data_IF_951417608883
#
_entry.id   IF_951417608883
#
_cell.length_a   1.000
_cell.length_b   1.000
_cell.length_c   1.000
_cell.angle_alpha   90.00
_cell.angle_beta   90.00
_cell.angle_gamma   90.00
#
_symmetry.space_group_name_H-M   'P 1'
#
loop_
_entity.id
_entity.type
_entity.pdbx_description
1 polymer ?
#
# COMPACT_ATOMS: atom_id res chain seq x y z
N UNK A 1 -60.52 -9.82 13.84
CA UNK A 1 -59.28 -8.87 14.46
C UNK A 1 -58.04 -9.88 14.71
N UNK A 2 -56.96 -10.80 13.86
CA UNK A 2 -56.34 -11.40 13.46
C UNK A 2 -54.84 -11.14 12.50
N UNK A 3 -55.00 -10.10 12.39
CA UNK A 3 -53.96 -9.32 10.85
C UNK A 3 -52.45 -9.14 11.21
N UNK A 4 -52.87 -7.99 12.76
CA UNK A 4 -51.99 -6.72 12.66
C UNK A 4 -50.24 -7.08 13.65
N UNK A 5 -50.62 -8.58 13.99
CA UNK A 5 -49.29 -9.16 14.93
C UNK A 5 -47.80 -9.50 13.76
N UNK A 6 -47.73 -9.87 12.04
CA UNK A 6 -47.00 -10.48 12.14
C UNK A 6 -46.25 -9.36 10.93
N UNK A 7 -46.92 -7.86 11.05
CA UNK A 7 -46.02 -7.31 10.19
C UNK A 7 -45.01 -6.67 10.79
N UNK A 8 -44.97 -6.30 12.11
CA UNK A 8 -43.97 -5.64 13.13
C UNK A 8 -42.70 -6.41 13.37
N UNK A 9 -42.93 -7.75 13.21
CA UNK A 9 -41.77 -8.74 13.15
C UNK A 9 -41.01 -8.96 12.08
N UNK A 10 -41.63 -8.80 10.90
CA UNK A 10 -41.15 -8.73 9.57
C UNK A 10 -40.17 -7.53 9.10
N UNK A 11 -40.81 -6.69 9.88
CA UNK A 11 -40.23 -4.93 10.15
C UNK A 11 -38.53 -5.14 10.77
N UNK A 12 -38.71 -5.75 11.68
CA UNK A 12 -37.36 -5.35 12.53
C UNK A 12 -36.62 -6.39 12.25
N UNK A 13 -36.70 -7.85 11.63
CA UNK A 13 -35.95 -8.27 10.62
C UNK A 13 -35.18 -7.37 9.18
N UNK A 14 -35.82 -7.02 8.69
CA UNK A 14 -35.41 -6.37 7.88
C UNK A 14 -34.81 -4.91 8.16
N UNK A 15 -34.75 -4.54 9.07
CA UNK A 15 -33.71 -3.18 10.22
C UNK A 15 -32.64 -3.36 10.84
N UNK A 16 -32.68 -5.19 10.93
CA UNK A 16 -31.37 -5.53 11.60
C UNK A 16 -30.51 -6.16 10.39
N UNK A 17 -30.98 -6.77 9.35
CA UNK A 17 -30.19 -6.88 8.24
C UNK A 17 -29.69 -5.54 7.17
N UNK A 18 -29.98 -4.32 7.34
CA UNK A 18 -29.72 -3.51 6.66
C UNK A 18 -28.31 -2.87 7.46
N UNK A 19 -27.44 -3.50 8.28
CA UNK A 19 -26.31 -3.14 9.10
C UNK A 19 -25.52 -4.28 9.35
N UNK A 20 -25.22 -5.06 8.33
CA UNK A 20 -24.23 -5.29 8.02
C UNK A 20 -22.70 -4.43 7.61
N UNK A 21 -21.67 -3.83 8.65
CA UNK A 21 -20.98 -2.80 8.47
C UNK A 21 -19.80 -3.55 7.36
N UNK A 22 -20.21 -3.49 6.13
CA UNK A 22 -19.55 -3.82 4.93
C UNK A 22 -18.23 -3.01 5.01
N UNK A 23 -16.84 -3.13 4.11
CA UNK A 23 -16.17 -1.81 3.96
C UNK A 23 -16.62 -0.71 3.63
N UNK A 24 -16.58 0.39 4.39
CA UNK A 24 -17.22 1.65 4.54
C UNK A 24 -16.23 2.46 3.76
N UNK A 25 -16.06 2.25 1.83
CA UNK A 25 -15.51 2.63 1.39
C UNK A 25 -15.64 4.28 1.54
N UNK A 26 -15.08 5.26 1.70
CA UNK A 26 -14.63 6.33 1.60
C UNK A 26 -13.69 7.18 0.81
N UNK A 27 -14.55 8.46 -0.02
CA UNK A 27 -13.85 9.27 -1.14
C UNK A 27 -13.25 10.25 -0.11
N UNK A 28 -11.96 9.98 -0.11
CA UNK A 28 -10.82 11.22 0.48
C UNK A 28 -10.43 12.16 -0.27
N UNK A 29 -10.32 12.55 -1.45
CA UNK A 29 -9.90 12.86 -2.82
C UNK A 29 -10.35 12.59 -4.19
N UNK A 30 -10.03 13.74 -5.05
CA UNK A 30 -10.57 12.96 -6.73
C UNK A 30 -9.81 11.98 -6.67
N UNK A 31 -9.79 10.81 -7.25
CA UNK A 31 -9.56 9.62 -7.11
C UNK A 31 -9.20 8.71 -6.69
N UNK A 32 -8.88 9.61 -5.17
CA UNK A 32 -8.46 8.75 -4.05
C UNK A 32 -9.47 8.23 -3.14
N UNK A 33 -9.47 7.17 -2.66
CA UNK A 33 -10.17 6.23 -1.88
C UNK A 33 -9.86 5.42 -0.83
N UNK A 34 -10.33 5.40 0.46
CA UNK A 34 -9.63 5.01 1.36
C UNK A 34 -11.20 3.50 1.69
N UNK A 35 -10.27 2.35 1.96
CA UNK A 35 -11.21 0.95 2.08
C UNK A 35 -10.76 0.48 3.20
N UNK A 36 -11.95 1.55 3.75
CA UNK A 36 -12.33 1.42 5.68
C UNK A 36 -13.58 -0.11 5.75
N UNK A 37 -12.28 -0.98 7.00
CA UNK A 37 -13.12 -2.27 6.77
C UNK A 37 -12.02 -3.56 6.14
N UNK A 38 -12.16 -3.24 5.15
CA UNK A 38 -11.39 -4.29 4.21
C UNK A 38 -10.36 -4.95 4.64
N UNK A 39 -9.63 -4.60 5.24
CA UNK A 39 -8.28 -5.10 6.61
C UNK A 39 -9.21 -5.15 8.01
N UNK A 40 -9.82 -5.52 8.80
CA UNK A 40 -10.24 -5.54 10.04
C UNK A 40 -9.35 -5.51 10.98
N UNK A 41 -8.55 -6.66 10.63
CA UNK A 41 -7.39 -7.22 11.35
C UNK A 41 -5.93 -5.85 11.75
N UNK A 42 -6.01 -5.11 10.46
CA UNK A 42 -4.49 -4.13 10.08
C UNK A 42 -5.62 -2.80 11.26
N UNK A 43 -6.93 -2.77 11.40
CA UNK A 43 -7.57 -1.33 11.79
C UNK A 43 -7.20 -1.73 12.93
N UNK A 44 -7.36 -2.77 13.65
CA UNK A 44 -7.51 -3.16 15.16
C UNK A 44 -5.94 -3.09 15.69
N UNK A 45 -4.62 -3.64 14.45
CA UNK A 45 -3.65 -3.12 15.12
C UNK A 45 -3.18 -1.57 15.25
N UNK A 46 -3.70 -0.57 14.31
CA UNK A 46 -4.19 0.58 14.29
C UNK A 46 -4.69 1.62 15.62
N UNK A 47 -5.55 0.95 16.54
CA UNK A 47 -6.23 0.68 17.36
C UNK A 47 -5.40 0.63 18.41
N UNK A 48 -4.84 -0.84 18.38
CA UNK A 48 -4.44 -1.23 19.42
C UNK A 48 -2.77 -0.41 20.19
N UNK A 49 -1.91 0.49 19.17
CA UNK A 49 -1.26 1.21 19.36
C UNK A 49 -1.95 2.93 19.57
N UNK A 50 -2.97 3.14 19.51
CA UNK A 50 -3.16 4.19 19.72
C UNK A 50 -3.50 5.21 18.51
N UNK A 51 -3.75 4.68 17.24
CA UNK A 51 -3.63 5.01 15.98
C UNK A 51 -4.91 5.14 15.36
N UNK A 52 -5.53 5.75 14.47
CA UNK A 52 -6.57 5.78 13.53
C UNK A 52 -5.69 5.55 11.86
N UNK A 53 -6.12 4.80 11.26
CA UNK A 53 -5.70 4.67 10.38
C UNK A 53 -6.69 5.37 8.93
N UNK A 54 -7.36 5.21 9.04
CA UNK A 54 -8.25 6.16 7.95
C UNK A 54 -7.73 7.88 8.75
N UNK A 55 -7.92 8.23 9.62
CA UNK A 55 -7.15 9.58 9.62
C UNK A 55 -5.70 9.65 9.25
N UNK A 56 -4.86 8.63 9.60
CA UNK A 56 -3.38 8.44 9.07
C UNK A 56 -3.46 8.73 7.79
N UNK A 57 -4.15 7.94 7.11
CA UNK A 57 -4.49 7.85 5.58
C UNK A 57 -5.06 9.15 4.84
N UNK A 58 -6.07 9.58 5.52
CA UNK A 58 -6.20 11.11 4.71
C UNK A 58 -5.63 12.09 5.26
N UNK A 59 -4.47 12.44 6.58
CA UNK A 59 -4.23 13.61 7.04
C UNK A 59 -2.49 13.58 6.74
N UNK A 60 -2.09 12.34 6.67
CA UNK A 60 -0.65 11.94 6.27
C UNK A 60 -0.33 11.90 4.84
N UNK A 61 -0.44 10.22 4.45
CA UNK A 61 -0.19 9.43 3.58
C UNK A 61 -0.84 10.46 2.19
N UNK A 62 -2.22 10.58 2.15
CA UNK A 62 -2.46 11.93 1.36
C UNK A 62 -1.67 12.84 0.66
N UNK A 63 -0.68 13.44 0.83
CA UNK A 63 0.08 14.08 0.90
C UNK A 63 1.65 13.60 0.27
N UNK A 64 1.64 12.84 0.79
CA UNK A 64 2.59 11.62 -0.09
C UNK A 64 2.39 10.95 -1.73
N UNK A 65 0.67 10.76 -1.05
CA UNK A 65 0.08 10.23 -2.54
C UNK A 65 -0.38 11.00 -3.63
N UNK A 66 -0.54 12.36 -3.66
CA UNK A 66 -0.97 13.45 -4.27
C UNK A 66 0.28 13.99 -4.79
N UNK A 67 1.98 13.83 -4.22
CA UNK A 67 3.19 13.91 -4.86
C UNK A 67 3.17 12.74 -5.87
N UNK A 68 2.98 11.42 -5.29
CA UNK A 68 3.04 10.35 -6.47
C UNK A 68 2.37 10.60 -7.44
N UNK A 69 1.34 11.09 -7.25
CA UNK A 69 -0.06 11.12 -8.31
C UNK A 69 0.60 12.11 -9.48
N UNK A 70 1.02 13.26 -8.88
CA UNK A 70 1.84 14.71 -9.56
C UNK A 70 3.00 13.95 -10.58
N UNK A 71 4.01 12.82 -10.14
CA UNK A 71 4.92 12.51 -10.69
C UNK A 71 5.01 11.83 -11.80
N UNK A 72 3.63 10.54 -11.57
CA UNK A 72 3.09 9.81 -12.62
C UNK A 72 2.57 10.84 -13.73
N UNK A 73 1.57 11.79 -13.66
CA UNK A 73 0.81 12.71 -14.76
C UNK A 73 1.75 13.82 -15.58
N UNK A 74 2.69 13.93 -14.57
CA UNK A 74 3.81 15.14 -15.08
C UNK A 74 5.46 14.48 -15.54
N UNK A 75 5.51 13.33 -15.22
CA UNK A 75 6.74 12.40 -15.72
C UNK A 75 8.19 13.01 -14.94
N UNK A 76 7.73 13.43 -13.32
CA UNK A 76 8.84 14.01 -12.70
C UNK A 76 9.76 12.76 -11.73
N UNK A 77 10.07 12.41 -11.98
CA UNK A 77 11.68 11.29 -11.71
C UNK A 77 11.84 11.59 -10.66
N UNK A 78 12.60 13.00 -10.26
CA UNK A 78 12.91 13.28 -8.55
C UNK A 78 11.57 13.08 -7.59
N UNK A 79 10.49 13.44 -8.13
CA UNK A 79 9.21 13.31 -7.23
C UNK A 79 9.29 11.50 -6.56
N UNK A 80 9.22 10.76 -7.83
CA UNK A 80 8.97 9.31 -7.51
C UNK A 80 10.00 8.85 -6.96
N UNK A 81 11.33 9.06 -7.26
CA UNK A 81 12.62 8.57 -6.46
C UNK A 81 12.57 9.11 -4.82
N UNK A 82 12.40 10.38 -5.00
CA UNK A 82 11.76 11.15 -3.72
C UNK A 82 11.43 10.46 -2.64
N UNK A 83 10.01 9.56 -3.38
CA UNK A 83 8.88 9.03 -2.37
C UNK A 83 9.76 7.74 -2.31
N UNK A 84 10.59 6.81 -2.66
CA UNK A 84 11.21 5.48 -2.72
C UNK A 84 11.56 5.65 -0.62
N UNK A 85 11.99 4.81 -0.11
CA UNK A 85 12.29 3.83 1.15
C UNK A 85 13.73 4.11 1.10
N UNK A 86 14.56 4.00 1.92
CA UNK A 86 16.12 3.69 1.73
C UNK A 86 15.94 2.07 1.54
N UNK A 87 15.20 1.28 1.78
CA UNK A 87 15.17 -0.07 2.01
C UNK A 87 15.18 -0.63 0.37
N UNK A 88 14.29 0.27 -0.61
CA UNK A 88 13.88 0.19 -1.76
C UNK A 88 14.85 0.42 -2.78
N UNK A 89 15.61 1.93 -2.30
CA UNK A 89 17.24 1.80 -2.99
C UNK A 89 18.38 0.85 -2.50
N UNK A 90 18.49 0.58 -1.26
CA UNK A 90 19.15 -0.53 -1.10
C UNK A 90 18.99 -2.08 -2.04
N UNK A 91 17.94 -2.23 -1.98
CA UNK A 91 17.61 -3.25 -2.60
C UNK A 91 18.22 -3.77 -4.04
N UNK A 92 17.42 -2.39 -4.69
CA UNK A 92 18.39 -1.57 -6.07
C UNK A 92 19.74 -2.33 -5.89
N UNK A 93 20.43 -1.86 -5.57
CA UNK A 93 21.99 -1.67 -5.27
C UNK A 93 22.24 -3.14 -5.37
N UNK A 94 21.63 -4.06 -4.48
CA UNK A 94 22.17 -5.73 -3.99
C UNK A 94 21.78 -5.75 -5.90
N UNK A 95 20.71 -5.65 -6.09
CA UNK A 95 19.71 -6.68 -7.09
C UNK A 95 20.84 -6.45 -8.43
N UNK A 96 21.50 -5.76 -8.96
CA UNK A 96 22.31 -4.83 -9.61
C UNK A 96 23.46 -4.66 -9.76
N UNK A 97 24.27 -5.03 -8.17
CA UNK A 97 25.16 -4.84 -8.12
C UNK A 97 26.10 -3.82 -8.51
N UNK A 98 25.37 -2.38 -7.77
CA UNK A 98 25.25 -1.27 -7.80
C UNK A 98 25.84 -0.30 -6.83
N UNK A 99 26.63 1.02 -7.02
CA UNK A 99 27.04 1.95 -5.95
C UNK A 99 25.83 2.73 -5.57
N UNK A 100 25.57 3.00 -4.73
CA UNK A 100 24.36 4.26 -4.26
C UNK A 100 23.93 4.86 -5.11
N UNK A 101 24.69 6.32 -5.53
CA UNK A 101 24.38 6.76 -6.40
C UNK A 101 24.48 6.32 -7.81
N UNK A 102 24.67 5.39 -8.16
CA UNK A 102 24.55 4.49 -9.48
C UNK A 102 23.00 3.66 -9.47
N UNK A 103 22.45 3.45 -8.38
CA UNK A 103 21.29 2.62 -7.72
C UNK A 103 20.57 3.99 -7.98
N UNK A 104 20.57 5.27 -7.31
CA UNK A 104 19.86 6.72 -7.35
C UNK A 104 20.05 7.17 -9.14
N UNK A 105 20.89 7.61 -9.35
CA UNK A 105 20.80 7.70 -11.03
C UNK A 105 20.16 6.80 -12.50
N UNK A 106 20.26 5.88 -12.38
CA UNK A 106 19.94 4.19 -12.99
C UNK A 106 18.09 4.34 -12.41
N UNK A 107 17.96 5.23 -11.25
CA UNK A 107 16.92 4.92 -10.48
C UNK A 107 16.12 6.38 -11.17
N UNK A 108 16.23 7.34 -11.10
CA UNK A 108 15.94 8.64 -11.71
C UNK A 108 15.79 8.44 -13.18
N UNK A 109 16.88 7.71 -13.73
CA UNK A 109 17.04 7.67 -15.23
C UNK A 109 16.00 6.69 -15.97
N UNK A 110 15.32 6.00 -15.04
CA UNK A 110 14.28 4.63 -15.41
C UNK A 110 13.07 5.80 -16.10
N UNK A 111 12.53 6.91 -14.95
CA UNK A 111 11.77 7.35 -14.68
C UNK A 111 11.69 8.48 -15.85
N UNK A 112 12.95 9.06 -16.94
CA UNK A 112 13.18 9.91 -18.13
C UNK A 112 12.68 9.05 -19.10
N UNK A 113 13.18 7.97 -19.28
CA UNK A 113 13.37 6.71 -20.75
C UNK A 113 11.71 6.30 -20.25
N UNK A 114 11.23 5.86 -19.34
CA UNK A 114 10.12 5.17 -19.41
C UNK A 114 10.95 3.34 -19.57
N UNK A 115 12.30 3.58 -19.38
CA UNK A 115 12.86 1.76 -19.06
C UNK A 115 13.39 1.54 -17.97
N UNK A 116 12.23 1.26 -17.02
CA UNK A 116 12.78 0.92 -15.47
C UNK A 116 13.14 -0.81 -15.50
N UNK A 117 13.99 -0.90 -14.17
CA UNK A 117 13.85 -1.95 -13.39
C UNK A 117 11.99 -2.31 -13.37
N UNK A 118 11.89 -3.78 -13.52
CA UNK A 118 10.96 -4.31 -13.57
C UNK A 118 9.62 -3.47 -13.22
N UNK A 119 9.41 -2.67 -11.95
CA UNK A 119 8.90 -2.72 -11.16
C UNK A 119 8.38 -1.07 -11.46
N UNK A 120 8.92 -0.21 -11.54
CA UNK A 120 8.02 1.21 -11.90
C UNK A 120 7.99 1.24 -13.03
N UNK A 121 8.49 0.19 -14.20
CA UNK A 121 7.78 0.86 -15.26
C UNK A 121 6.40 0.69 -15.71
N UNK A 122 5.52 -0.03 -15.15
CA UNK A 122 3.97 0.07 -14.77
C UNK A 122 3.72 1.44 -14.65
N UNK A 123 3.78 1.86 -13.90
CA UNK A 123 3.59 3.35 -13.69
C UNK A 123 3.46 4.33 -14.69
N UNK A 124 4.26 4.04 -15.91
CA UNK A 124 4.37 4.66 -17.23
C UNK A 124 3.92 4.02 -17.57
N UNK A 125 3.69 2.55 -17.78
CA UNK A 125 3.08 2.02 -18.98
C UNK A 125 1.37 1.97 -19.41
N UNK A 126 0.80 1.96 -18.12
CA UNK A 126 -0.55 1.76 -17.77
C UNK A 126 -0.79 3.54 -17.36
N UNK A 127 -1.93 3.81 -17.94
CA UNK A 127 -2.55 5.28 -17.44
C UNK A 127 -3.33 5.14 -15.88
N UNK A 128 -2.76 5.56 -15.23
CA UNK A 128 -3.32 5.22 -13.76
C UNK A 128 -4.60 6.63 -13.25
N UNK A 129 -6.02 6.17 -13.32
CA UNK A 129 -7.00 7.27 -12.77
C UNK A 129 -7.12 6.92 -11.75
N UNK A 130 -6.76 6.27 -10.89
CA UNK A 130 -7.54 6.01 -9.11
C UNK A 130 -6.45 5.31 -8.33
N UNK A 131 -6.60 5.62 -7.22
CA UNK A 131 -5.94 5.03 -6.05
C UNK A 131 -6.80 4.26 -4.75
N UNK A 132 -6.56 3.14 -4.52
CA UNK A 132 -7.77 2.61 -3.59
C UNK A 132 -6.30 2.56 -2.21
N UNK A 133 -6.89 3.18 -1.12
CA UNK A 133 -5.96 2.92 0.07
C UNK A 133 -6.47 1.76 0.82
N UNK A 134 -5.64 0.60 1.25
CA UNK A 134 -6.18 -0.07 2.33
C UNK A 134 -4.63 -0.21 3.58
N UNK A 135 -5.12 -0.55 4.95
CA UNK A 135 -4.67 -0.91 5.56
C UNK A 135 -4.09 -1.83 5.92
N UNK A 136 -2.36 -2.06 5.71
CA UNK A 136 -1.71 -3.67 5.81
C UNK A 136 -1.69 -3.88 7.55
N UNK A 137 -0.37 -2.73 8.31
CA UNK A 137 -0.33 -3.02 9.67
C UNK A 137 -0.28 -2.45 10.75
N UNK A 138 0.15 -2.14 11.46
CA UNK A 138 0.48 -1.30 12.90
C UNK A 138 1.10 -1.96 13.35
N UNK A 139 2.33 -1.34 13.88
CA UNK A 139 3.61 -2.06 15.20
C UNK A 139 4.12 -0.69 16.29
N UNK A 140 4.65 -1.34 17.79
CA UNK A 140 4.76 -0.46 18.26
C UNK A 140 6.04 -0.90 18.70
N UNK A 141 7.41 -0.30 19.17
CA UNK A 141 7.84 -0.51 19.93
C UNK A 141 8.55 0.53 21.12
N UNK A 142 8.39 0.00 22.38
CA UNK A 142 8.34 0.79 23.31
C UNK A 142 9.98 0.88 24.16
N UNK A 143 10.16 1.75 24.44
CA UNK A 143 11.39 2.10 24.80
C UNK A 143 11.49 1.82 26.27
N UNK A 144 13.09 1.90 26.81
CA UNK A 144 12.99 1.54 28.07
C UNK A 144 12.63 2.62 28.70
N UNK A 145 12.27 4.19 28.69
CA UNK A 145 12.28 5.12 29.51
C UNK A 145 10.30 5.46 28.95
N UNK A 146 9.86 4.16 28.64
CA UNK A 146 8.09 4.31 28.14
C UNK A 146 7.10 5.02 26.87
N UNK A 147 8.05 5.37 26.32
CA UNK A 147 7.60 6.25 25.23
C UNK A 147 8.24 5.29 23.88
N UNK A 148 7.49 5.06 22.75
CA UNK A 148 7.43 4.17 21.76
C UNK A 148 7.51 5.11 20.25
N UNK A 149 8.41 4.21 19.51
CA UNK A 149 8.52 4.45 17.96
C UNK A 149 6.71 3.55 17.61
N UNK A 150 6.73 4.30 16.41
CA UNK A 150 5.49 3.20 15.78
C UNK A 150 5.90 3.55 14.60
N UNK A 151 5.74 1.99 13.35
CA UNK A 151 5.82 1.96 12.25
C UNK A 151 4.37 1.56 11.36
N UNK A 152 4.32 2.03 10.60
CA UNK A 152 2.96 1.38 9.36
C UNK A 152 3.09 1.13 8.40
N UNK A 153 2.17 0.60 8.12
CA UNK A 153 1.81 0.66 6.45
C UNK A 153 0.16 0.19 5.66
N UNK A 154 0.30 1.06 4.48
CA UNK A 154 -0.82 0.65 3.74
C UNK A 154 -0.57 0.22 2.32
N UNK A 155 -1.06 -0.55 2.10
CA UNK A 155 -1.41 -0.97 0.36
C UNK A 155 -1.89 -0.02 -0.54
N UNK A 156 -1.39 0.80 -1.21
CA UNK A 156 -2.30 1.57 -2.55
C UNK A 156 -2.35 1.02 -3.84
N UNK A 157 -3.66 0.31 -4.38
CA UNK A 157 -3.59 -0.15 -5.15
C UNK A 157 -4.31 1.02 -6.27
N UNK A 158 -3.23 0.68 -7.50
CA UNK A 158 -3.30 1.76 -8.64
C UNK A 158 -4.52 1.08 -9.58
N UNK A 159 -5.31 1.75 -10.32
CA UNK A 159 -6.56 1.52 -11.02
C UNK A 159 -6.13 1.92 -12.22
N UNK A 160 -5.89 1.52 -13.35
CA UNK A 160 -5.74 1.30 -14.88
C UNK A 160 -7.22 1.92 -15.35
N UNK A 161 -6.63 2.55 -16.58
CA UNK A 161 -8.03 3.47 -17.14
C UNK A 161 -8.23 2.17 -18.09
N UNK A 162 -10.22 2.26 -18.20
CA UNK A 162 -10.63 0.85 -18.88
C UNK A 162 -10.56 -0.30 -17.39
N UNK A 163 -9.81 -0.29 -16.83
CA UNK A 163 -9.98 -1.02 -15.21
C UNK A 163 -11.38 -1.21 -14.38
N UNK A 164 -12.39 -2.22 -14.67
CA UNK A 164 -13.54 -2.37 -13.81
C UNK A 164 -13.79 -3.14 -13.03
N UNK A 165 -14.05 -3.34 -11.74
CA UNK A 165 -14.80 -4.20 -10.68
C UNK A 165 -13.56 -4.13 -10.10
N UNK A 166 -13.11 -4.79 -8.18
CA UNK A 166 -12.75 -4.35 -7.61
C UNK A 166 -11.31 -5.00 -7.84
N UNK A 167 -10.31 -4.14 -7.25
CA UNK A 167 -8.94 -4.13 -7.18
C UNK A 167 -8.69 -5.36 -6.05
N UNK A 168 -7.55 -5.93 -6.67
CA UNK A 168 -7.28 -6.87 -5.95
C UNK A 168 -5.44 -7.35 -6.06
N UNK A 169 -4.72 -7.53 -5.25
CA UNK A 169 -3.30 -7.90 -5.77
C UNK A 169 -3.15 -8.46 -6.99
N UNK A 170 -3.37 -9.04 -7.65
CA UNK A 170 -3.44 -10.34 -7.86
C UNK A 170 -3.78 -9.36 -10.04
N UNK A 171 -4.80 -8.71 -9.62
CA UNK A 171 -5.12 -7.91 -11.35
C UNK A 171 -4.85 -6.21 -10.70
N UNK A 172 -4.01 -5.60 -10.01
CA UNK A 172 -3.24 -4.54 -9.95
C UNK A 172 -2.06 -4.19 -9.40
N UNK A 173 -1.74 -2.97 -10.05
CA UNK A 173 -0.39 -2.48 -9.71
C UNK A 173 -0.75 -1.94 -8.11
N UNK A 174 0.60 -2.53 -6.90
CA UNK A 174 0.02 -2.06 -6.01
C UNK A 174 1.38 -1.95 -5.22
N UNK A 175 1.31 -0.67 -4.34
CA UNK A 175 2.42 -0.04 -3.68
C UNK A 175 2.18 -0.22 -2.43
N UNK A 176 3.35 -0.96 -1.42
CA UNK A 176 3.32 -0.89 -0.26
C UNK A 176 4.34 0.81 0.66
N UNK A 177 3.04 1.48 0.95
CA UNK A 177 3.38 2.84 1.64
C UNK A 177 3.98 2.42 3.54
N UNK A 178 4.95 3.18 3.63
CA UNK A 178 5.23 2.66 4.99
C UNK A 178 5.85 4.20 6.00
N UNK A 179 5.22 4.33 6.84
CA UNK A 179 5.22 5.53 7.37
C UNK A 179 5.68 5.27 9.05
N UNK A 180 6.44 6.11 9.56
CA UNK A 180 6.77 6.26 10.61
C UNK A 180 6.31 7.17 11.85
N UNK A 181 5.83 7.04 13.09
CA UNK A 181 6.13 8.15 13.83
C UNK A 181 6.67 8.21 15.22
N UNK A 182 7.62 8.94 15.40
CA UNK A 182 8.64 8.77 16.35
C UNK A 182 7.89 9.24 18.02
N UNK A 183 8.95 8.65 18.88
CA UNK A 183 8.60 8.69 20.30
C UNK A 183 8.53 10.38 20.58
N UNK A 184 9.09 11.10 20.01
CA UNK A 184 9.10 12.50 20.57
C UNK A 184 7.76 13.18 19.63
N UNK A 185 6.87 12.42 19.03
CA UNK A 185 5.27 12.60 18.67
C UNK A 185 5.60 13.10 17.19
N UNK A 186 6.91 13.33 16.60
CA UNK A 186 7.27 13.44 14.91
C UNK A 186 6.76 12.34 14.01
N UNK A 187 5.95 12.99 12.77
CA UNK A 187 5.98 12.32 11.91
C UNK A 187 6.97 12.71 10.91
N UNK A 188 7.84 10.97 10.24
CA UNK A 188 8.71 11.19 9.20
C UNK A 188 8.21 11.39 8.06
N UNK A 189 7.03 11.46 7.68
CA UNK A 189 6.22 11.21 6.32
C UNK A 189 6.15 9.94 5.98
N UNK A 190 5.50 9.34 4.72
CA UNK A 190 5.25 8.11 3.84
C UNK A 190 6.46 8.09 2.86
N UNK A 191 7.13 6.71 2.92
CA UNK A 191 7.74 6.03 1.96
C UNK A 191 7.12 4.96 0.95
N UNK A 192 7.73 4.91 -0.20
CA UNK A 192 7.10 3.41 -0.76
C UNK A 192 8.45 2.49 -0.44
N UNK A 193 7.85 1.48 0.02
CA UNK A 193 8.84 0.24 0.66
C UNK A 193 8.82 -0.74 -0.33
N UNK A 194 7.33 -1.29 -1.05
CA UNK A 194 7.55 -2.17 -2.05
C UNK A 194 6.89 -2.08 -3.12
N UNK A 195 6.79 -3.17 -4.01
CA UNK A 195 5.63 -3.22 -4.88
C UNK A 195 5.40 -4.70 -4.97
N UNK A 196 4.21 -4.74 -4.54
CA UNK A 196 3.90 -6.24 -4.64
C UNK A 196 3.21 -6.70 -6.08
N UNK A 197 3.39 -7.74 -6.01
CA UNK A 197 3.30 -8.80 -7.20
C UNK A 197 3.77 -8.39 -8.52
N UNK A 198 5.43 -8.11 -8.83
CA UNK A 198 6.06 -7.52 -9.94
C UNK A 198 7.29 -8.46 -9.05
N UNK A 199 8.18 -8.71 -10.20
CA UNK A 199 9.41 -9.33 -10.30
C UNK A 199 10.11 -8.69 -8.25
N UNK A 200 10.39 -10.27 -7.94
CA UNK A 200 10.77 -9.98 -6.68
C UNK A 200 12.19 -9.30 -6.65
N UNK A 201 12.45 -8.12 -6.29
CA UNK A 201 13.84 -7.69 -5.98
C UNK A 201 14.13 -8.62 -4.59
N UNK A 202 14.84 -9.93 -4.81
CA UNK A 202 14.50 -11.17 -3.56
C UNK A 202 16.62 -10.16 -3.12
N UNK A 203 16.70 -10.29 -1.55
CA UNK A 203 18.17 -10.42 -1.16
C UNK A 203 18.51 -11.38 -1.34
N UNK A 204 20.05 -11.68 -1.30
CA UNK A 204 20.58 -13.11 -1.74
C UNK A 204 20.46 -14.05 -0.77
N UNK A 205 20.11 -14.35 0.18
CA UNK A 205 19.67 -14.83 1.05
C UNK A 205 17.98 -15.32 0.61
N UNK A 206 17.03 -14.08 0.27
CA UNK A 206 15.81 -14.82 -0.30
C UNK A 206 15.97 -15.29 -1.61
N UNK A 207 16.96 -15.30 -2.30
CA UNK A 207 16.79 -15.71 -3.92
C UNK A 207 17.25 -16.75 -3.47
N UNK A 208 17.71 -17.09 -2.76
CA UNK A 208 18.54 -18.67 -1.99
C UNK A 208 17.32 -19.15 -1.52
N UNK A 209 16.53 -18.53 -0.72
CA UNK A 209 15.61 -19.32 -0.62
C UNK A 209 14.64 -19.47 -1.37
N UNK A 210 14.22 -18.68 -2.32
CA UNK A 210 13.35 -18.87 -3.60
C UNK A 210 13.71 -20.10 -4.02
N UNK A 211 15.47 -20.05 -4.85
CA UNK A 211 15.43 -20.94 -5.23
C UNK A 211 15.52 -22.68 -5.05
N UNK A 212 16.21 -22.45 -3.54
CA UNK A 212 15.39 -24.02 -2.56
C UNK A 212 14.67 -24.07 -2.66
N UNK A 213 13.16 -23.08 -2.29
CA UNK A 213 11.76 -23.51 -2.58
C UNK A 213 11.51 -24.29 -4.02
N UNK A 214 11.72 -23.67 -4.96
CA UNK A 214 12.42 -23.69 -6.95
C UNK A 214 12.22 -25.32 -6.82
N UNK A 215 13.38 -25.74 -6.69
CA UNK A 215 14.00 -26.63 -6.54
C UNK A 215 13.25 -28.22 -6.03
N UNK A 216 12.82 -27.30 -4.49
CA UNK A 216 12.78 -28.53 -3.87
C UNK A 216 10.72 -28.59 -4.25
N UNK A 217 9.91 -27.81 -4.42
CA UNK A 217 8.66 -27.83 -5.45
C UNK A 217 8.70 -27.05 -6.48
N UNK A 218 8.90 -28.24 -7.22
CA UNK A 218 8.89 -27.92 -9.15
C UNK A 218 7.38 -27.57 -9.53
N UNK A 219 7.22 -26.66 -9.99
CA UNK A 219 5.57 -25.97 -10.99
C UNK A 219 5.25 -25.42 -9.46
N UNK A 220 5.58 -25.05 -8.69
CA UNK A 220 4.53 -24.15 -8.02
C UNK A 220 5.24 -22.36 -7.69
N UNK A 221 6.79 -22.19 -8.24
CA UNK A 221 7.27 -20.92 -8.28
C UNK A 221 6.67 -20.26 -9.31
N UNK A 222 5.79 -20.43 -10.34
CA UNK A 222 5.75 -19.75 -11.24
C UNK A 222 3.98 -19.08 -10.83
N UNK A 223 4.28 -18.06 -9.80
CA UNK A 223 3.21 -16.79 -9.57
C UNK A 223 3.28 -15.64 -10.61
#
# INVERSE_FOLDING_TARGET
MKKLKYTNILFLFAIGFVFSCGPKEEQLAEGIKYLGGSNPKAEDQFKSIGLNARDIAKERLMKDLLELKEGIEKKKAYKLTGLSSPALVKNIQRTYNLSFTEALDGWDKSFEKGKAWCDYDLLFKDKIVSYEIEPMEANQDVLKDGTSNKDMRYRVYLRKEGQTGKLTLENSHVLVFEGHHLRNGVWVGFSIDAFVNHCPILSPEEEQYLKDFESSHPGQGEQ
#
